data_IF_403210182767
#
_entry.id   IF_403210182767
#
_cell.length_a   1.000
_cell.length_b   1.000
_cell.length_c   1.000
_cell.angle_alpha   90.00
_cell.angle_beta   90.00
_cell.angle_gamma   90.00
#
_symmetry.space_group_name_H-M   'P 1'
#
loop_
_entity.id
_entity.type
_entity.pdbx_description
1 polymer ?
#
# COMPACT_ATOMS: atom_id res chain seq x y z
N UNK A 1 4.28 -13.40 -4.67
CA UNK A 1 5.06 -12.60 -4.19
C UNK A 1 5.15 -10.92 -3.96
N UNK A 2 3.91 -10.68 -5.47
CA UNK A 2 3.40 -9.16 -5.50
C UNK A 2 2.30 -8.95 -4.70
N UNK A 3 1.74 -10.01 -3.68
CA UNK A 3 0.99 -9.43 -2.97
C UNK A 3 0.72 -9.16 -1.35
N UNK A 4 0.39 -7.84 -1.09
CA UNK A 4 0.67 -6.97 0.08
C UNK A 4 1.31 -7.70 1.33
N UNK A 5 0.25 -9.00 1.39
CA UNK A 5 -0.03 -10.00 2.99
C UNK A 5 1.66 -10.61 2.57
N UNK A 6 2.49 -10.48 1.69
CA UNK A 6 4.00 -11.11 1.62
C UNK A 6 4.48 -10.31 1.62
N UNK A 7 4.64 -8.59 1.63
CA UNK A 7 5.23 -7.98 1.00
C UNK A 7 5.16 -7.12 2.76
N UNK A 8 4.77 -7.08 3.17
CA UNK A 8 4.32 -6.20 4.79
C UNK A 8 5.37 -6.59 6.01
N UNK A 9 6.46 -8.02 5.53
CA UNK A 9 7.47 -8.01 6.49
C UNK A 9 8.33 -7.13 6.05
N UNK A 10 8.63 -6.54 4.35
CA UNK A 10 9.78 -5.94 4.30
C UNK A 10 10.21 -4.16 5.26
N UNK A 11 8.44 -4.29 5.30
CA UNK A 11 8.62 -2.98 6.90
C UNK A 11 9.93 -3.19 7.68
N UNK A 12 9.83 -4.75 8.14
CA UNK A 12 10.63 -4.76 9.30
C UNK A 12 12.05 -5.46 8.90
N UNK A 13 12.34 -6.00 7.85
CA UNK A 13 13.82 -5.86 7.08
C UNK A 13 14.20 -4.79 7.14
N UNK A 14 13.65 -3.37 6.75
CA UNK A 14 14.17 -2.21 6.49
C UNK A 14 14.25 -1.73 7.62
N UNK A 15 13.84 -2.08 8.16
CA UNK A 15 14.10 -1.52 9.73
C UNK A 15 14.76 -1.81 10.78
N UNK A 16 15.25 -3.43 10.63
CA UNK A 16 16.45 -4.12 10.85
C UNK A 16 17.76 -3.72 10.89
N UNK A 17 18.06 -3.37 9.38
CA UNK A 17 18.68 -2.90 8.20
C UNK A 17 19.16 -1.75 8.69
N UNK A 18 18.97 -0.90 9.19
CA UNK A 18 18.46 0.82 9.41
C UNK A 18 19.57 1.09 11.09
N UNK A 19 18.83 -0.29 11.72
CA UNK A 19 20.13 -0.97 13.22
C UNK A 19 20.62 -1.44 12.94
N UNK A 20 21.34 -2.12 12.24
CA UNK A 20 22.19 -2.79 11.55
C UNK A 20 22.42 -3.22 10.36
N UNK A 21 23.26 -2.37 9.11
CA UNK A 21 23.45 -2.37 7.66
C UNK A 21 23.77 -3.91 7.55
N UNK A 22 23.02 -4.75 6.66
CA UNK A 22 23.67 -5.99 5.78
C UNK A 22 22.99 -6.02 5.05
N UNK A 23 23.75 -6.54 3.85
CA UNK A 23 22.70 -6.26 2.07
C UNK A 23 21.79 -7.33 2.57
N UNK A 24 21.94 -8.77 3.09
CA UNK A 24 21.17 -9.39 2.98
C UNK A 24 19.87 -9.47 4.14
N UNK A 25 19.72 -8.45 4.63
CA UNK A 25 18.13 -8.11 4.88
C UNK A 25 17.46 -7.26 4.33
N UNK A 26 17.67 -6.94 3.17
CA UNK A 26 16.73 -6.00 2.31
C UNK A 26 17.03 -6.58 0.79
N UNK A 27 17.93 -7.64 0.84
CA UNK A 27 18.21 -8.43 -0.50
C UNK A 27 16.62 -9.22 -1.32
N UNK A 28 15.52 -9.78 -0.57
CA UNK A 28 14.72 -10.33 -0.94
C UNK A 28 13.54 -9.04 -1.42
N UNK A 29 13.65 -7.82 -0.61
CA UNK A 29 12.68 -7.03 -0.68
C UNK A 29 13.10 -6.10 -2.03
N UNK A 30 14.17 -6.03 -1.67
CA UNK A 30 14.46 -5.03 -3.29
C UNK A 30 14.33 -5.83 -4.44
N UNK A 31 14.78 -6.90 -4.10
CA UNK A 31 14.58 -8.15 -6.13
C UNK A 31 13.14 -8.03 -6.04
N UNK A 32 11.88 -7.86 -5.07
CA UNK A 32 10.45 -8.14 -5.89
C UNK A 32 10.45 -6.77 -5.40
N UNK A 33 10.40 -5.91 -4.97
CA UNK A 33 9.83 -4.46 -5.08
C UNK A 33 10.66 -3.99 -6.55
N UNK A 34 11.85 -4.25 -6.81
CA UNK A 34 12.75 -3.84 -8.31
C UNK A 34 11.62 -4.69 -9.30
N UNK A 35 11.23 -5.97 -8.96
CA UNK A 35 10.58 -6.55 -10.04
C UNK A 35 9.24 -6.24 -10.09
N UNK A 36 8.20 -5.78 -8.81
CA UNK A 36 6.73 -5.00 -9.08
C UNK A 36 7.08 -3.62 -9.93
N UNK A 37 8.16 -2.81 -9.86
CA UNK A 37 8.37 -1.85 -10.06
C UNK A 37 8.50 -1.68 -11.95
N UNK A 38 9.09 -2.89 -12.31
CA UNK A 38 9.42 -3.12 -13.63
C UNK A 38 8.06 -3.49 -14.77
N UNK A 39 7.05 -3.63 -14.10
CA UNK A 39 5.81 -3.95 -14.86
C UNK A 39 4.98 -3.42 -15.15
N UNK A 40 4.43 -3.39 -15.74
CA UNK A 40 3.65 -1.80 -16.34
C UNK A 40 2.34 -1.76 -15.49
N UNK A 41 1.74 -2.62 -14.57
CA UNK A 41 0.61 -2.64 -13.89
C UNK A 41 0.81 -1.95 -13.15
N UNK A 42 -0.51 -0.79 -12.04
CA UNK A 42 -0.30 -0.06 -10.92
C UNK A 42 -1.73 -0.72 -10.12
N UNK A 43 -2.12 -1.51 -10.44
CA UNK A 43 -3.16 -2.38 -9.74
C UNK A 43 -3.33 -3.40 -8.51
N UNK A 44 -2.16 -2.67 -7.70
CA UNK A 44 -1.36 -3.94 -6.85
C UNK A 44 -2.05 -3.69 -5.73
N UNK A 45 -2.54 -2.20 -5.62
CA UNK A 45 -3.38 -2.16 -3.81
C UNK A 45 -4.63 -1.76 -4.34
N UNK A 46 -5.20 -2.96 -4.44
CA UNK A 46 -6.46 -2.95 -4.71
C UNK A 46 -7.77 -3.04 -3.58
N UNK A 47 -7.33 -3.08 -1.95
CA UNK A 47 -8.02 -3.29 -0.84
C UNK A 47 -7.10 -2.24 0.11
N UNK A 48 -7.57 -1.51 0.88
CA UNK A 48 -6.94 -0.66 2.30
C UNK A 48 -6.28 -1.53 2.93
N UNK A 49 -6.15 -2.25 3.10
CA UNK A 49 -5.36 -3.03 3.92
C UNK A 49 -3.63 -2.83 3.00
N UNK A 50 -3.97 -3.22 1.84
CA UNK A 50 -2.71 -3.27 0.97
C UNK A 50 -1.86 -2.03 1.11
N UNK A 51 -2.35 -0.97 0.62
CA UNK A 51 -1.86 0.79 1.12
C UNK A 51 -1.19 0.70 2.94
N UNK A 52 -1.44 0.18 3.72
CA UNK A 52 -0.62 0.12 4.90
C UNK A 52 0.38 -0.90 5.10
N UNK A 53 0.44 -2.02 4.20
CA UNK A 53 1.42 -2.69 4.00
C UNK A 53 2.32 -2.56 3.52
N UNK A 54 2.13 -2.34 2.09
CA UNK A 54 3.22 -1.73 1.26
C UNK A 54 3.34 -0.63 1.13
N UNK A 55 2.77 0.60 1.03
CA UNK A 55 3.29 2.26 1.02
C UNK A 55 4.55 2.41 1.90
N UNK A 56 4.52 1.69 3.19
CA UNK A 56 5.89 2.32 4.07
C UNK A 56 7.00 1.41 3.65
N UNK A 57 7.02 0.22 2.86
CA UNK A 57 7.89 -0.33 1.94
C UNK A 57 8.66 0.22 0.88
N UNK A 58 7.58 1.55 0.42
CA UNK A 58 8.47 1.86 -0.88
C UNK A 58 8.66 3.02 -0.15
N UNK A 59 8.28 3.62 0.67
CA UNK A 59 9.52 4.68 1.61
C UNK A 59 10.35 4.46 2.36
N UNK A 60 10.60 3.55 3.12
CA UNK A 60 11.61 2.77 3.52
C UNK A 60 12.87 2.30 2.49
N UNK A 61 12.32 1.74 1.32
CA UNK A 61 13.34 1.54 0.44
C UNK A 61 14.05 2.88 -0.39
N UNK A 62 13.08 3.61 -0.59
CA UNK A 62 13.64 5.36 -0.81
C UNK A 62 15.04 5.76 -0.12
N UNK A 63 14.38 5.67 1.03
CA UNK A 63 15.18 5.82 2.18
C UNK A 63 16.54 5.27 2.20
N UNK A 64 17.00 4.07 2.25
CA UNK A 64 17.70 2.93 2.25
C UNK A 64 18.50 2.90 1.05
N UNK A 65 17.63 3.75 -0.12
CA UNK A 65 18.80 2.70 -2.09
C UNK A 65 18.77 4.04 -2.54
N UNK A 66 18.11 5.75 -2.12
CA UNK A 66 18.08 6.81 -3.19
C UNK A 66 17.67 6.42 -3.97
N UNK A 67 16.97 5.51 -4.48
CA UNK A 67 15.92 5.35 -5.81
C UNK A 67 14.91 6.01 -5.73
N UNK A 68 14.31 6.95 -6.93
CA UNK A 68 13.13 8.22 -6.66
C UNK A 68 12.32 7.05 -7.10
N UNK A 69 12.27 6.27 -8.32
CA UNK A 69 11.43 4.70 -8.69
C UNK A 69 10.62 4.51 -7.64
N UNK A 70 11.12 4.20 -6.48
CA UNK A 70 10.24 3.81 -5.35
C UNK A 70 9.15 4.91 -4.60
N UNK A 71 9.50 6.24 -4.73
CA UNK A 71 8.25 7.13 -4.65
C UNK A 71 7.23 7.46 -6.37
N UNK A 72 8.17 7.27 -7.29
CA UNK A 72 7.07 7.49 -8.37
C UNK A 72 5.96 6.57 -8.49
N UNK A 73 6.59 4.99 -8.24
CA UNK A 73 5.77 3.86 -8.67
C UNK A 73 4.71 3.71 -7.26
N UNK A 74 5.20 4.51 -5.90
CA UNK A 74 4.35 4.45 -4.78
C UNK A 74 2.92 5.42 -5.09
N UNK A 75 3.09 6.78 -5.80
CA UNK A 75 2.31 7.83 -6.53
C UNK A 75 1.42 7.35 -7.27
N UNK A 76 1.64 6.33 -8.23
CA UNK A 76 1.15 5.67 -9.45
C UNK A 76 0.27 4.31 -8.72
N UNK A 77 0.78 3.75 -8.10
CA UNK A 77 -0.16 2.25 -7.29
C UNK A 77 -1.32 3.04 -6.24
N UNK A 78 -0.25 4.07 -5.72
CA UNK A 78 -1.69 5.04 -4.13
C UNK A 78 -3.04 5.59 -5.58
N UNK A 79 -2.44 6.53 -6.26
CA UNK A 79 -3.38 6.82 -7.53
C UNK A 79 -4.49 6.13 -7.62
N UNK A 80 -4.11 4.94 -8.50
CA UNK A 80 -4.93 3.49 -8.87
C UNK A 80 -6.18 3.19 -7.53
N UNK A 81 -4.86 3.15 -6.17
CA UNK A 81 -5.71 2.32 -5.47
C UNK A 81 -6.96 3.27 -4.86
N UNK A 82 -6.63 5.00 -4.61
CA UNK A 82 -7.44 5.97 -4.60
C UNK A 82 -8.55 5.97 -5.34
N UNK A 83 -8.28 5.78 -6.69
CA UNK A 83 -9.40 5.54 -8.24
C UNK A 83 -10.66 4.94 -7.52
N UNK A 84 -10.46 3.51 -7.04
CA UNK A 84 -11.16 2.52 -6.91
C UNK A 84 -11.62 2.70 -5.42
N UNK A 85 -10.99 3.12 -4.38
CA UNK A 85 -11.80 3.02 -3.18
C UNK A 85 -11.87 4.43 -2.19
N UNK A 86 -11.40 5.33 -2.63
CA UNK A 86 -12.13 6.58 -1.98
C UNK A 86 -13.30 7.45 -2.09
N UNK A 87 -13.83 7.49 -1.58
CA UNK A 87 -15.26 8.07 -1.43
C UNK A 87 -15.25 9.70 -1.13
N UNK A 88 -14.89 10.80 -1.92
CA UNK A 88 -14.59 12.16 -1.84
C UNK A 88 -15.94 12.71 -1.13
N UNK A 89 -16.98 12.42 -1.07
CA UNK A 89 -18.02 13.15 -0.49
C UNK A 89 -18.17 12.65 1.56
N UNK A 90 -17.59 11.49 1.81
CA UNK A 90 -17.56 11.06 3.15
C UNK A 90 -16.01 10.82 3.24
N UNK A 91 -15.29 11.46 2.32
CA UNK A 91 -13.90 11.35 2.73
C UNK A 91 -12.76 9.93 3.51
N UNK A 92 -13.97 8.79 3.35
CA UNK A 92 -13.59 7.38 3.75
C UNK A 92 -12.84 6.59 2.75
N UNK A 93 -12.32 5.48 2.82
CA UNK A 93 -11.98 4.29 1.78
C UNK A 93 -12.96 3.25 2.00
N UNK A 94 -13.41 3.23 1.48
CA UNK A 94 -14.48 1.73 0.75
C UNK A 94 -12.85 0.42 0.87
N UNK A 95 -13.30 -0.72 1.90
CA UNK A 95 -12.87 -1.78 1.85
C UNK A 95 -11.89 -2.25 0.19
N UNK A 96 -12.39 -2.66 -0.73
CA UNK A 96 -12.02 -2.47 -2.18
C UNK A 96 -13.05 -1.96 -3.53
N UNK A 97 -12.75 -2.31 -4.12
CA UNK A 97 -13.58 -1.71 -5.52
C UNK A 97 -15.29 -2.69 -5.28
N UNK A 98 -15.35 -3.86 -4.53
CA UNK A 98 -16.30 -4.58 -4.41
C UNK A 98 -17.59 -3.58 -3.90
N UNK A 99 -16.87 -2.89 -2.46
CA UNK A 99 -17.83 -2.42 -1.43
C UNK A 99 -18.45 -0.93 -2.34
N UNK A 100 -17.93 -0.91 -3.75
CA UNK A 100 -18.52 0.70 -3.77
C UNK A 100 -19.87 0.71 -3.64
N UNK A 101 -20.99 1.98 -3.47
CA UNK A 101 -22.02 2.34 -3.25
C UNK A 101 -22.17 2.86 -4.54
N UNK A 102 -22.94 2.75 -5.09
CA UNK A 102 -24.21 2.16 -4.81
C UNK A 102 -24.10 0.62 -5.44
N UNK A 103 -23.38 -0.01 -5.77
CA UNK A 103 -23.01 -1.20 -6.31
C UNK A 103 -23.68 -2.36 -5.16
N UNK A 104 -22.60 -1.68 -3.92
CA UNK A 104 -22.53 -2.71 -2.72
C UNK A 104 -23.19 -1.32 -1.81
N UNK A 105 -24.15 -1.78 -1.12
CA UNK A 105 -24.87 -1.20 0.65
C UNK A 105 -24.88 -2.42 1.76
N UNK A 106 -24.52 -1.69 2.76
CA UNK A 106 -25.11 -2.17 3.89
C UNK A 106 -26.00 -2.70 4.16
N UNK A 107 -26.77 -2.97 5.02
CA UNK A 107 -27.84 -3.70 5.70
C UNK A 107 -28.90 -2.73 5.67
N UNK A 108 -28.77 -1.25 6.21
CA UNK A 108 -29.52 -0.35 5.90
C UNK A 108 -29.70 0.17 4.95
N UNK A 109 -29.12 0.32 3.68
CA UNK A 109 -29.36 0.57 2.24
C UNK A 109 -28.33 1.61 2.35
N UNK A 110 -27.44 1.94 2.82
CA UNK A 110 -25.79 2.89 3.12
C UNK A 110 -24.74 2.65 2.51
N UNK A 111 -23.83 3.34 2.68
CA UNK A 111 -22.41 2.91 2.21
C UNK A 111 -21.71 2.16 3.22
N UNK A 112 -21.28 1.59 2.99
CA UNK A 112 -20.62 0.50 4.13
C UNK A 112 -19.30 0.27 4.02
N UNK A 113 -18.65 1.88 4.83
CA UNK A 113 -17.44 1.30 4.93
C UNK A 113 -16.67 0.72 6.73
N UNK A 114 -15.37 0.21 6.13
CA UNK A 114 -14.90 -0.74 7.53
C UNK A 114 -14.21 0.40 8.50
N UNK A 115 -14.36 0.82 9.47
CA UNK A 115 -13.18 1.67 10.06
C UNK A 115 -11.78 1.08 10.16
N UNK A 116 -11.95 -0.02 10.82
CA UNK A 116 -10.66 -0.72 10.70
C UNK A 116 -9.49 -0.82 9.60
N UNK A 117 -10.10 -0.51 8.19
CA UNK A 117 -9.72 -0.33 6.98
C UNK A 117 -9.06 0.81 6.85
N UNK A 118 -10.18 1.92 7.11
CA UNK A 118 -9.98 3.51 7.10
C UNK A 118 -8.32 3.82 8.18
N UNK A 119 -8.58 3.70 9.16
CA UNK A 119 -7.78 3.11 10.15
C UNK A 119 -6.10 3.00 9.78
N UNK A 120 -6.28 1.46 8.47
CA UNK A 120 -4.96 1.17 7.87
C UNK A 120 -4.36 2.44 7.04
N UNK A 121 -5.54 2.93 6.36
CA UNK A 121 -5.20 4.02 5.40
C UNK A 121 -4.61 4.97 6.26
N UNK A 122 -4.79 5.81 6.98
CA UNK A 122 -4.69 6.82 8.29
C UNK A 122 -3.06 6.37 8.04
N UNK A 123 -3.28 5.10 9.04
CA UNK A 123 -1.76 4.76 9.46
C UNK A 123 -0.59 4.69 8.88
N UNK A 124 -1.27 4.31 7.41
CA UNK A 124 0.05 4.26 6.02
C UNK A 124 0.70 5.61 5.73
N UNK A 125 -0.29 6.54 5.73
CA UNK A 125 0.09 7.66 5.47
C UNK A 125 0.94 8.46 6.56
N UNK A 126 0.71 8.16 7.87
CA UNK A 126 1.22 8.62 8.79
C UNK A 126 2.95 8.16 8.69
N UNK A 127 3.62 7.08 7.79
CA UNK A 127 4.57 6.45 7.83
C UNK A 127 4.90 6.60 6.62
N UNK A 128 4.57 7.50 6.35
CA UNK A 128 4.90 8.20 4.41
C UNK A 128 5.86 9.48 4.67
#
# INVERSE_FOLDING_TARGET
VLFGDYQICFQTYADLYTVKPDSGKIARAREVMEYQMSTDKDDYWWWADGLYMVMPVMTKMYKLTGNPLYLEKLHEYWTYANSIMYDAEEGLYYRDGKYIYPKHKSVNGKKDFWARGDGWVLAAWQRY
#
